data_IF_686744133508
#
_entry.id   IF_686744133508
#
_cell.length_a   1.000
_cell.length_b   1.000
_cell.length_c   1.000
_cell.angle_alpha   90.00
_cell.angle_beta   90.00
_cell.angle_gamma   90.00
#
_symmetry.space_group_name_H-M   'P 1'
#
loop_
_entity.id
_entity.type
_entity.pdbx_description
1 polymer ?
#
# COMPACT_ATOMS: atom_id res chain seq x y z
N UNK A 1 0.02 12.53 -15.95
CA UNK A 1 -0.21 12.22 -14.38
C UNK A 1 0.97 12.21 -13.86
N UNK A 2 0.96 12.96 -12.72
CA UNK A 2 1.84 13.70 -11.94
C UNK A 2 2.34 12.78 -10.62
N UNK A 3 0.86 12.27 -9.85
CA UNK A 3 0.86 12.09 -8.56
C UNK A 3 -0.10 10.71 -8.74
N UNK A 4 -0.03 9.66 -8.12
CA UNK A 4 -0.39 8.84 -8.35
C UNK A 4 -0.72 7.97 -6.08
N UNK A 5 -2.01 7.74 -6.25
CA UNK A 5 -2.28 7.03 -5.23
C UNK A 5 -3.50 5.67 -5.92
N UNK A 6 -2.79 4.72 -4.72
CA UNK A 6 -3.65 3.61 -4.90
C UNK A 6 -4.01 2.71 -4.27
N UNK A 7 -5.09 2.64 -3.65
CA UNK A 7 -5.36 2.33 -2.70
C UNK A 7 -6.44 1.26 -2.55
N UNK A 8 -7.26 -0.02 -2.00
CA UNK A 8 -8.38 -0.41 -2.00
C UNK A 8 -8.42 -1.74 -2.74
N UNK A 9 -6.78 -2.06 -2.98
CA UNK A 9 -6.57 -3.22 -3.72
C UNK A 9 -6.46 -4.31 -3.23
N UNK A 10 -7.44 -5.82 -3.50
CA UNK A 10 -7.34 -6.84 -3.09
C UNK A 10 -6.59 -7.99 -3.41
N UNK A 11 -6.58 -7.60 -5.33
CA UNK A 11 -5.63 -8.50 -6.40
C UNK A 11 -4.02 -8.54 -6.01
N UNK A 12 -3.49 -9.13 -5.71
CA UNK A 12 -1.82 -8.59 -5.73
C UNK A 12 -1.28 -8.90 -7.06
N UNK A 13 -1.85 -9.63 -8.06
CA UNK A 13 -1.39 -9.86 -9.60
C UNK A 13 -2.02 -8.51 -10.37
N UNK A 14 -3.53 -7.76 -9.91
CA UNK A 14 -3.55 -6.69 -10.61
C UNK A 14 -3.18 -5.46 -9.96
N UNK A 15 -2.25 -5.40 -8.55
CA UNK A 15 -1.78 -4.53 -7.98
C UNK A 15 -0.19 -4.56 -9.09
N UNK A 16 0.47 -5.19 -9.15
CA UNK A 16 1.42 -5.72 -9.75
C UNK A 16 1.60 -4.42 -10.90
N UNK A 17 0.72 -5.69 -11.99
CA UNK A 17 0.57 -5.43 -13.35
C UNK A 17 -0.50 -4.06 -13.44
N UNK A 18 -0.76 -3.25 -13.03
CA UNK A 18 -1.34 -1.94 -12.64
C UNK A 18 -0.15 -0.82 -12.59
N UNK A 19 0.71 -1.10 -11.58
CA UNK A 19 1.87 -0.36 -11.18
C UNK A 19 2.56 -0.72 -12.31
N UNK A 20 2.86 -1.40 -12.71
CA UNK A 20 4.00 -1.71 -13.67
C UNK A 20 3.33 -0.88 -15.19
N UNK A 21 2.20 -0.83 -15.15
CA UNK A 21 1.78 -0.61 -16.32
C UNK A 21 1.79 1.14 -16.08
N UNK A 22 1.50 1.67 -15.09
CA UNK A 22 1.68 2.93 -14.54
C UNK A 22 3.40 3.87 -14.97
N UNK A 23 4.14 2.84 -14.22
CA UNK A 23 5.77 2.93 -14.19
C UNK A 23 5.98 3.33 -15.68
N UNK A 24 5.66 2.78 -16.33
CA UNK A 24 5.70 2.28 -17.80
C UNK A 24 5.45 3.59 -18.97
N UNK A 25 4.41 3.72 -18.48
CA UNK A 25 3.45 4.54 -19.57
C UNK A 25 3.33 5.96 -18.77
N UNK A 26 3.92 6.18 -17.97
CA UNK A 26 3.30 7.63 -17.01
C UNK A 26 4.55 8.35 -17.56
N UNK A 27 5.12 8.76 -18.23
CA UNK A 27 6.74 9.71 -18.34
C UNK A 27 6.61 11.16 -17.41
N UNK A 28 5.26 11.32 -17.47
CA UNK A 28 5.52 12.97 -16.09
C UNK A 28 5.30 12.34 -14.86
N UNK A 29 5.39 11.35 -14.07
CA UNK A 29 5.05 10.81 -12.93
C UNK A 29 5.92 11.32 -12.38
N UNK A 30 5.39 12.07 -10.60
CA UNK A 30 7.03 12.41 -10.09
C UNK A 30 6.62 11.54 -8.78
N UNK A 31 5.37 11.11 -8.26
CA UNK A 31 5.34 10.33 -7.03
C UNK A 31 3.91 9.03 -6.97
N UNK A 32 4.79 8.45 -6.63
CA UNK A 32 3.31 7.28 -6.27
C UNK A 32 3.48 6.56 -4.96
N UNK A 33 2.76 6.69 -4.47
CA UNK A 33 2.23 5.81 -3.03
C UNK A 33 1.13 4.38 -3.25
N UNK A 34 1.04 3.56 -2.80
CA UNK A 34 0.82 2.13 -2.64
C UNK A 34 0.17 2.20 -1.28
N UNK A 35 -0.90 2.17 -1.13
CA UNK A 35 -1.63 2.11 0.26
C UNK A 35 -2.27 0.77 0.48
N UNK A 36 -1.38 -0.28 0.99
CA UNK A 36 -1.69 -1.29 1.38
C UNK A 36 -2.30 -1.74 2.99
N UNK A 37 -2.53 -0.65 3.40
CA UNK A 37 -3.55 -0.63 4.69
C UNK A 37 -4.90 -0.86 4.25
N UNK A 38 -5.47 -1.78 4.28
CA UNK A 38 -6.88 -1.64 4.02
C UNK A 38 -7.47 -2.25 5.01
N UNK A 39 -8.45 -1.24 5.65
CA UNK A 39 -9.55 -1.05 6.54
C UNK A 39 -9.06 -0.18 7.82
N UNK A 40 -7.71 0.24 7.82
CA UNK A 40 -7.68 1.29 9.01
C UNK A 40 -7.83 2.90 8.85
N UNK A 41 -8.75 2.89 9.35
CA UNK A 41 -9.29 4.53 9.14
C UNK A 41 -8.49 5.23 9.82
N UNK A 42 -7.16 5.50 9.58
CA UNK A 42 -6.11 6.70 9.83
C UNK A 42 -6.46 7.94 10.13
N UNK A 43 -7.82 8.44 9.79
CA UNK A 43 -7.85 9.60 10.30
C UNK A 43 -8.55 9.87 11.89
N UNK A 44 -9.09 8.68 12.29
CA UNK A 44 -9.45 8.86 13.53
C UNK A 44 -9.27 7.79 14.74
N UNK A 45 -7.87 7.66 14.27
CA UNK A 45 -6.79 6.14 15.64
C UNK A 45 -7.68 5.23 15.74
N UNK A 46 -8.89 5.22 15.38
CA UNK A 46 -9.65 3.65 15.50
C UNK A 46 -9.29 2.48 14.30
N UNK A 47 -8.25 2.51 14.86
CA UNK A 47 -7.48 0.60 14.07
C UNK A 47 -8.94 0.12 14.58
N UNK A 48 -9.69 -0.14 13.14
CA UNK A 48 -10.67 -1.35 13.58
C UNK A 48 -9.84 -2.78 13.26
N UNK A 49 -10.27 -3.67 14.29
CA UNK A 49 -8.97 -4.74 14.06
C UNK A 49 -9.66 -5.24 12.94
N UNK A 50 -8.47 -5.31 11.83
CA UNK A 50 -8.57 -6.22 10.84
C UNK A 50 -8.69 -7.81 11.46
N UNK A 51 -9.22 -8.27 10.82
CA UNK A 51 -9.36 -9.94 11.35
C UNK A 51 -7.91 -10.19 10.75
N UNK A 52 -7.26 -11.60 11.35
CA UNK A 52 -5.67 -12.16 11.38
C UNK A 52 -5.69 -12.34 9.78
N UNK A 53 -6.30 -12.47 9.39
CA UNK A 53 -6.39 -13.22 7.72
C UNK A 53 -6.13 -11.54 7.06
N UNK A 54 -6.84 -10.63 7.23
CA UNK A 54 -6.85 -9.79 6.77
C UNK A 54 -5.77 -8.90 6.91
N UNK A 55 -5.00 -8.70 7.80
CA UNK A 55 -3.45 -8.26 8.46
C UNK A 55 -2.67 -8.57 7.66
N UNK A 56 -2.76 -10.19 7.63
CA UNK A 56 -1.45 -11.13 6.99
C UNK A 56 -1.61 -10.92 5.65
N UNK A 57 -2.56 -10.80 4.64
CA UNK A 57 -2.67 -10.18 3.37
C UNK A 57 -2.81 -9.32 3.01
N UNK A 58 -2.34 -8.16 4.15
CA UNK A 58 -1.57 -6.58 3.64
C UNK A 58 -0.42 -6.38 3.77
N UNK A 59 0.28 -7.48 4.53
CA UNK A 59 1.00 -7.44 4.86
C UNK A 59 1.95 -8.42 3.35
N UNK A 60 1.54 -9.56 3.08
CA UNK A 60 1.85 -10.42 1.76
C UNK A 60 1.81 -9.30 0.88
N UNK A 61 0.64 -8.54 0.53
CA UNK A 61 0.42 -7.58 0.00
C UNK A 61 2.13 -6.73 -0.40
N UNK A 62 2.21 -6.06 0.78
CA UNK A 62 3.65 -5.25 0.71
C UNK A 62 5.04 -5.97 0.64
N UNK A 63 5.15 -7.18 0.94
CA UNK A 63 6.21 -8.20 0.74
C UNK A 63 6.23 -8.25 -0.72
N UNK A 64 5.35 -8.74 -1.55
CA UNK A 64 4.85 -8.23 -3.43
C UNK A 64 5.41 -7.02 -4.04
N UNK A 65 5.07 -5.86 -3.14
CA UNK A 65 5.44 -4.54 -3.91
C UNK A 65 6.81 -4.80 -3.83
N UNK A 66 7.37 -5.22 -2.86
CA UNK A 66 8.87 -4.88 -2.21
C UNK A 66 9.47 -5.60 -3.25
N UNK A 67 9.29 -6.85 -3.51
CA UNK A 67 9.92 -7.77 -4.38
C UNK A 67 9.62 -7.37 -6.14
N UNK A 68 8.64 -6.78 -6.43
CA UNK A 68 8.13 -6.91 -7.96
C UNK A 68 8.08 -5.33 -8.27
N UNK A 69 8.02 -4.36 -7.53
CA UNK A 69 7.65 -3.11 -8.06
C UNK A 69 8.58 -2.44 -7.33
N UNK A 70 9.43 -2.53 -6.67
CA UNK A 70 10.53 -1.16 -5.88
C UNK A 70 11.71 -1.06 -6.93
N UNK A 71 12.14 -2.65 -7.29
CA UNK A 71 13.19 -2.78 -8.67
C UNK A 71 12.94 -2.10 -9.87
N UNK A 72 11.43 -1.81 -10.10
CA UNK A 72 10.98 -0.99 -11.55
C UNK A 72 10.73 0.49 -11.36
N UNK A 73 10.51 0.95 -10.08
CA UNK A 73 10.37 2.46 -9.96
C UNK A 73 11.44 3.19 -10.68
N UNK A 74 11.87 4.30 -12.02
CA UNK A 74 12.57 4.99 -12.25
C UNK A 74 13.07 6.06 -10.77
N UNK A 75 14.40 5.85 -10.49
CA UNK A 75 14.92 6.95 -9.99
C UNK A 75 14.33 8.31 -9.24
N UNK A 76 13.88 8.62 -10.87
CA UNK A 76 13.04 10.33 -10.88
C UNK A 76 11.54 10.10 -10.36
N UNK A 77 11.17 8.60 -9.62
CA UNK A 77 10.06 8.69 -9.23
C UNK A 77 10.01 8.70 -7.68
N UNK A 78 9.12 9.63 -6.55
CA UNK A 78 9.56 9.18 -5.30
C UNK A 78 8.23 8.29 -5.26
N UNK A 79 8.58 7.21 -4.71
CA UNK A 79 8.25 5.77 -4.33
C UNK A 79 7.49 5.73 -2.85
N UNK A 80 6.41 5.54 -2.64
CA UNK A 80 6.28 5.43 -1.50
C UNK A 80 5.02 4.05 -1.06
N UNK A 81 5.35 3.56 -0.19
CA UNK A 81 4.78 1.86 0.53
C UNK A 81 3.69 2.33 1.77
N UNK A 82 2.88 2.54 1.86
CA UNK A 82 1.84 2.47 3.40
C UNK A 82 1.76 1.65 4.04
N UNK A 83 2.57 1.21 4.54
CA UNK A 83 2.21 -0.26 5.47
C UNK A 83 1.35 -0.61 5.94
N UNK A 84 0.58 -1.83 6.57
CA UNK A 84 -0.55 -1.70 7.55
C UNK A 84 0.25 -1.32 8.95
N UNK A 85 -0.77 -0.99 9.79
CA UNK A 85 -0.18 -0.59 11.49
C UNK A 85 -0.16 -1.55 12.51
N UNK A 86 1.38 -1.91 12.02
CA UNK A 86 1.62 -2.96 13.21
C UNK A 86 0.66 -3.06 14.33
N UNK A 87 0.27 -2.28 15.01
CA UNK A 87 -0.55 -2.42 16.63
C UNK A 87 -2.37 -2.23 16.18
N UNK A 88 -2.35 -2.71 14.36
CA UNK A 88 -3.67 -3.31 14.38
C UNK A 88 -4.24 -4.48 14.74
N UNK A 89 -3.75 -5.35 15.03
CA UNK A 89 -3.72 -6.73 15.55
C UNK A 89 -3.99 -6.68 17.38
N UNK A 90 -3.66 -5.46 18.31
CA UNK A 90 -4.46 -5.44 19.53
C UNK A 90 -5.80 -5.31 19.56
N UNK A 91 -6.59 -6.04 20.04
CA UNK A 91 -7.70 -5.24 20.64
C UNK A 91 -7.61 -4.15 21.36
N UNK A 92 -6.91 -3.52 22.28
CA UNK A 92 -5.96 -2.03 22.40
C UNK A 92 -6.32 -1.35 21.75
N UNK A 93 -7.59 -0.73 22.07
CA UNK A 93 -8.06 0.88 21.46
C UNK A 93 -6.73 1.77 22.33
N UNK A 94 -6.29 2.68 21.33
CA UNK A 94 -5.28 3.71 21.37
C UNK A 94 -5.85 4.07 22.68
N UNK A 95 -5.24 4.01 24.03
CA UNK A 95 -5.87 5.56 24.88
C UNK A 95 -5.39 6.44 24.58
N UNK A 96 -5.79 7.98 24.47
CA UNK A 96 -5.66 9.28 24.41
C UNK A 96 -4.63 9.70 24.94
#
# INVERSE_FOLDING_TARGET
>A
LKNVLISGFRSEKGLVDLTSHILENAASLKHMILDTAYGCNRRHCRCSPLTGNALMEAWKTVDVIKRHIEDKVPSSVKFEVIEPCIKCHTNEACTS
#
